data_IF_510065699914
#
_entry.id   IF_510065699914
#
_cell.length_a   1.000
_cell.length_b   1.000
_cell.length_c   1.000
_cell.angle_alpha   90.00
_cell.angle_beta   90.00
_cell.angle_gamma   90.00
#
_symmetry.space_group_name_H-M   'P 1'
#
loop_
_entity.id
_entity.type
_entity.pdbx_description
1 polymer ?
#
# COMPACT_ATOMS: atom_id res chain seq x y z
N UNK A 1 -19.44 -23.69 15.06
CA UNK A 1 -19.07 -22.53 14.01
C UNK A 1 -19.72 -22.56 13.01
N UNK A 2 -21.19 -21.73 12.78
CA UNK A 2 -21.93 -22.12 11.85
C UNK A 2 -21.53 -21.81 10.37
N UNK A 3 -21.88 -22.49 9.62
CA UNK A 3 -21.35 -22.65 8.12
C UNK A 3 -21.91 -21.48 7.23
N UNK A 4 -23.11 -20.48 8.27
CA UNK A 4 -23.73 -19.46 6.97
C UNK A 4 -23.02 -18.15 7.39
N UNK A 5 -21.66 -18.36 8.15
CA UNK A 5 -21.02 -17.58 9.03
C UNK A 5 -19.52 -17.57 7.92
N UNK A 6 -19.51 -18.76 8.00
CA UNK A 6 -18.34 -19.39 6.91
C UNK A 6 -18.51 -18.51 5.49
N UNK A 7 -19.74 -19.02 4.98
CA UNK A 7 -19.99 -18.54 3.86
C UNK A 7 -19.64 -16.84 3.59
N UNK A 8 -20.45 -16.26 4.75
CA UNK A 8 -20.73 -14.87 4.34
C UNK A 8 -19.26 -14.25 4.76
N UNK A 9 -18.10 -14.60 5.34
CA UNK A 9 -16.59 -14.36 5.20
C UNK A 9 -15.96 -14.68 4.39
N UNK A 10 -16.34 -15.70 3.14
CA UNK A 10 -15.92 -15.91 2.12
C UNK A 10 -16.13 -15.24 0.59
N UNK A 11 -17.53 -14.68 0.89
CA UNK A 11 -18.57 -13.76 -0.29
C UNK A 11 -17.71 -12.25 -0.01
N UNK A 12 -17.63 -12.01 1.58
CA UNK A 12 -16.76 -10.45 1.90
C UNK A 12 -15.42 -10.32 1.43
N UNK A 13 -15.13 -12.19 1.42
CA UNK A 13 -13.27 -11.47 0.93
C UNK A 13 -13.06 -11.59 -0.30
N UNK A 14 -14.08 -12.45 -1.21
CA UNK A 14 -14.04 -12.71 -2.75
C UNK A 14 -14.76 -10.94 -3.09
N UNK A 15 -15.88 -10.29 -2.95
CA UNK A 15 -15.84 -8.66 -2.91
C UNK A 15 -14.99 -7.96 -2.86
N UNK A 16 -14.58 -8.29 -1.83
CA UNK A 16 -12.89 -7.13 -1.14
C UNK A 16 -11.89 -7.28 -2.36
N UNK A 17 -11.78 -9.03 -2.65
CA UNK A 17 -10.41 -9.10 -3.82
C UNK A 17 -10.94 -8.70 -5.31
N UNK A 18 -12.35 -8.80 -5.64
CA UNK A 18 -12.81 -8.18 -6.55
C UNK A 18 -12.86 -6.58 -6.81
N UNK A 19 -13.12 -5.96 -5.86
CA UNK A 19 -13.13 -4.37 -5.49
C UNK A 19 -11.39 -4.01 -5.89
N UNK A 20 -10.63 -4.46 -5.03
CA UNK A 20 -8.96 -3.96 -5.73
C UNK A 20 -8.49 -4.55 -6.74
N UNK A 21 -9.24 -5.72 -7.63
CA UNK A 21 -8.44 -5.63 -9.07
C UNK A 21 -9.07 -4.82 -10.18
N UNK A 22 -10.67 -4.65 -10.09
CA UNK A 22 -11.65 -3.38 -10.45
C UNK A 22 -10.81 -2.35 -10.60
N UNK A 23 -10.29 -1.79 -9.19
CA UNK A 23 -9.57 -0.69 -8.68
C UNK A 23 -7.90 -0.81 -9.57
N UNK A 24 -7.44 -1.72 -9.75
CA UNK A 24 -6.24 -1.54 -10.68
C UNK A 24 -6.65 -2.24 -12.38
N UNK A 25 -7.52 -2.33 -12.74
CA UNK A 25 -7.89 -2.76 -14.20
C UNK A 25 -8.58 -1.46 -14.80
N UNK A 26 -9.17 -0.52 -13.88
CA UNK A 26 -9.87 0.97 -14.59
C UNK A 26 -8.60 1.82 -14.69
N UNK A 27 -7.44 1.85 -14.87
CA UNK A 27 -6.57 2.39 -15.42
C UNK A 27 -6.13 2.37 -16.94
N UNK A 28 -7.58 2.30 -17.64
CA UNK A 28 -7.91 2.66 -19.54
C UNK A 28 -9.00 3.47 -19.55
N UNK A 29 -9.90 3.92 -18.35
CA UNK A 29 -10.95 4.35 -18.90
C UNK A 29 -10.89 6.16 -18.78
N UNK A 30 -11.13 6.70 -19.66
CA UNK A 30 -10.54 7.67 -19.99
C UNK A 30 -11.68 8.61 -19.35
N UNK A 31 -12.82 8.36 -18.53
CA UNK A 31 -13.85 9.42 -18.05
C UNK A 31 -13.47 9.72 -16.34
N UNK A 32 -12.96 10.45 -15.94
CA UNK A 32 -12.58 10.74 -14.72
C UNK A 32 -13.10 11.76 -14.32
N UNK A 33 -14.51 11.42 -13.27
CA UNK A 33 -15.23 11.89 -12.09
C UNK A 33 -14.02 12.06 -11.03
N UNK A 34 -13.16 11.08 -10.89
CA UNK A 34 -12.63 11.10 -9.89
C UNK A 34 -11.09 11.56 -9.65
N UNK A 35 -10.29 11.58 -9.17
CA UNK A 35 -8.93 12.42 -9.51
C UNK A 35 -8.48 10.42 -8.46
N UNK A 36 -7.22 9.93 -9.73
CA UNK A 36 -5.86 8.73 -9.16
C UNK A 36 -4.73 9.37 -9.07
N UNK A 37 -4.39 9.26 -7.63
CA UNK A 37 -3.42 9.30 -6.94
C UNK A 37 -2.71 8.27 -6.26
N UNK A 38 -1.21 8.30 -7.14
CA UNK A 38 -1.00 6.61 -7.35
C UNK A 38 0.61 7.12 -6.03
N UNK A 39 0.93 6.43 -5.13
CA UNK A 39 2.14 6.91 -3.74
C UNK A 39 3.01 5.71 -4.53
N UNK A 40 3.87 5.83 -4.85
CA UNK A 40 4.93 4.55 -4.88
C UNK A 40 5.84 4.78 -3.51
N UNK A 41 5.96 3.49 -2.93
CA UNK A 41 6.60 4.23 -1.83
C UNK A 41 7.54 2.37 -1.45
N UNK A 42 7.76 2.96 -0.34
CA UNK A 42 8.27 1.36 0.72
C UNK A 42 8.86 1.61 1.98
N UNK A 43 8.48 0.19 2.70
CA UNK A 43 8.72 0.19 3.95
C UNK A 43 10.26 1.01 4.65
N UNK A 44 11.32 0.87 4.11
CA UNK A 44 12.30 0.71 4.34
C UNK A 44 13.15 2.49 4.06
N UNK A 45 12.11 3.39 3.22
CA UNK A 45 12.07 4.84 3.03
C UNK A 45 12.23 5.97 4.13
N UNK A 46 12.97 6.43 4.56
CA UNK A 46 12.39 6.96 5.54
C UNK A 46 11.84 8.50 5.17
N UNK A 47 12.13 9.29 3.90
CA UNK A 47 11.13 9.78 3.46
C UNK A 47 9.81 9.53 3.20
N UNK A 48 9.28 7.63 3.23
CA UNK A 48 8.26 7.62 3.18
C UNK A 48 7.44 7.52 4.35
N UNK A 49 8.35 7.34 5.10
CA UNK A 49 7.86 7.35 7.10
C UNK A 49 7.14 8.66 7.44
N UNK A 50 8.23 9.57 7.18
CA UNK A 50 7.92 11.38 7.75
C UNK A 50 6.59 11.57 7.06
N UNK A 51 6.31 11.14 5.53
CA UNK A 51 5.24 11.86 5.17
C UNK A 51 3.99 10.69 5.13
N UNK A 52 4.17 9.58 6.23
CA UNK A 52 2.95 8.64 6.16
C UNK A 52 2.14 9.06 7.00
N UNK A 53 1.68 9.93 7.79
CA UNK A 53 0.65 10.18 8.51
C UNK A 53 -0.60 11.01 7.67
N UNK A 54 0.30 11.81 6.83
CA UNK A 54 -0.74 12.76 5.89
C UNK A 54 -0.81 11.85 5.00
N UNK A 55 -0.49 10.92 4.03
CA UNK A 55 -1.15 10.15 3.02
C UNK A 55 -1.86 9.13 4.21
N UNK A 56 -1.78 8.60 5.01
CA UNK A 56 -2.83 7.88 5.56
C UNK A 56 -4.03 8.61 5.98
N UNK A 57 -4.32 9.78 6.58
CA UNK A 57 -4.88 11.10 6.69
C UNK A 57 -6.18 10.73 5.23
N UNK A 58 -5.06 10.89 4.29
CA UNK A 58 -5.34 11.55 2.72
C UNK A 58 -6.43 10.38 2.33
N UNK A 59 -5.58 9.20 2.67
CA UNK A 59 -6.45 7.48 2.03
C UNK A 59 -7.32 7.51 2.92
N UNK A 60 -7.51 7.89 4.36
CA UNK A 60 -9.04 7.50 5.03
C UNK A 60 -10.17 8.41 4.75
N UNK A 61 -9.95 10.03 4.01
CA UNK A 61 -10.77 11.08 4.02
C UNK A 61 -12.28 10.63 3.25
N UNK A 62 -12.04 9.65 2.58
CA UNK A 62 -13.30 9.13 1.74
C UNK A 62 -13.48 10.21 0.75
N UNK A 63 -12.69 11.12 0.29
CA UNK A 63 -12.51 11.68 -1.37
C UNK A 63 -13.20 10.51 -2.11
N UNK A 64 -13.90 11.31 -3.09
CA UNK A 64 -14.09 10.46 -4.83
C UNK A 64 -13.17 9.70 -5.03
N UNK A 65 -12.03 10.42 -4.52
CA UNK A 65 -11.11 10.48 -5.19
C UNK A 65 -10.17 9.04 -5.08
N UNK A 66 -9.19 8.33 -6.23
CA UNK A 66 -8.56 6.97 -5.65
C UNK A 66 -7.27 7.46 -5.46
N UNK A 67 -6.84 7.08 -4.24
CA UNK A 67 -5.57 6.93 -3.52
C UNK A 67 -5.15 5.52 -3.56
N UNK A 68 -4.13 4.87 -4.43
CA UNK A 68 -3.33 4.05 -3.97
C UNK A 68 -1.96 4.14 -4.19
N UNK A 69 -1.70 2.99 -2.86
CA UNK A 69 -0.36 3.18 -2.31
C UNK A 69 0.36 2.02 -3.43
N UNK A 70 1.38 2.00 -3.64
CA UNK A 70 2.15 1.27 -4.66
C UNK A 70 3.70 0.75 -4.17
N UNK A 71 3.51 -0.65 -3.45
CA UNK A 71 4.84 -0.65 -2.40
C UNK A 71 5.92 -1.27 -3.70
N UNK A 72 6.82 -0.59 -3.67
CA UNK A 72 8.11 -0.83 -4.49
C UNK A 72 9.07 -1.85 -3.71
N UNK A 73 10.02 -2.36 -4.61
CA UNK A 73 11.47 -2.80 -3.92
C UNK A 73 12.77 -2.59 -5.36
N UNK A 74 13.73 -1.83 -4.86
CA UNK A 74 14.64 -1.12 -6.13
C UNK A 74 16.13 -2.72 -5.89
N UNK A 75 15.63 -3.99 -4.91
CA UNK A 75 16.62 -4.60 -4.87
C UNK A 75 15.35 -6.18 -4.19
N UNK A 76 16.60 -7.48 -4.63
CA UNK A 76 15.38 -8.41 -3.91
C UNK A 76 15.29 -8.56 -2.88
N UNK A 77 16.36 -7.88 -2.14
CA UNK A 77 16.15 -8.14 -0.37
C UNK A 77 14.76 -7.53 0.52
N UNK A 78 14.87 -6.46 -0.56
CA UNK A 78 13.08 -6.05 -0.13
C UNK A 78 11.78 -6.32 -0.50
N UNK A 79 11.92 -7.73 -1.40
CA UNK A 79 10.77 -8.08 -1.70
C UNK A 79 9.72 -8.47 -0.85
N UNK A 80 10.29 -8.95 0.29
CA UNK A 80 9.29 -9.45 1.33
C UNK A 80 8.60 -8.38 1.91
N UNK A 81 8.71 -6.91 1.70
CA UNK A 81 8.21 -5.85 1.96
C UNK A 81 7.00 -5.55 1.24
N UNK A 82 7.36 -5.62 -0.08
CA UNK A 82 5.95 -5.56 -0.89
C UNK A 82 5.02 -7.14 -0.56
N UNK A 83 5.32 -7.89 -0.09
CA UNK A 83 4.52 -9.03 0.27
C UNK A 83 3.87 -8.64 1.55
N UNK A 84 4.64 -8.29 2.33
CA UNK A 84 4.34 -7.71 3.91
C UNK A 84 2.99 -6.69 3.84
N UNK A 85 2.84 -5.69 2.63
CA UNK A 85 2.09 -4.70 2.82
C UNK A 85 0.82 -5.13 2.18
N UNK A 86 1.18 -6.06 1.40
CA UNK A 86 -0.43 -6.67 0.43
C UNK A 86 -1.34 -7.53 1.48
N UNK A 87 -0.28 -8.17 2.35
CA UNK A 87 -0.88 -9.61 3.04
C UNK A 87 -1.54 -8.76 4.16
N UNK A 88 -0.71 -7.72 4.97
CA UNK A 88 -1.51 -6.62 5.80
C UNK A 88 -3.05 -6.04 5.36
N UNK A 89 -3.01 -5.46 4.39
CA UNK A 89 -3.98 -5.55 3.90
C UNK A 89 -5.16 -6.42 3.28
N UNK A 90 -5.02 -7.45 2.77
CA UNK A 90 -5.82 -8.91 2.90
C UNK A 90 -6.23 -9.10 4.14
N UNK A 91 -5.24 -9.17 5.17
CA UNK A 91 -5.73 -9.58 6.53
C UNK A 91 -6.89 -8.90 7.43
N UNK A 92 -6.70 -7.35 6.44
CA UNK A 92 -7.84 -5.96 7.21
C UNK A 92 -7.16 -5.52 8.29
N UNK A 93 -5.82 -5.82 8.43
CA UNK A 93 -4.93 -5.58 9.44
C UNK A 93 -3.98 -3.95 8.98
N UNK A 94 -4.53 -2.87 8.77
CA UNK A 94 -4.15 -1.70 7.90
C UNK A 94 -3.22 -0.90 9.10
N UNK A 95 -3.70 -1.37 10.35
CA UNK A 95 -3.52 -0.02 11.19
C UNK A 95 -1.61 -1.22 11.72
N UNK A 96 -1.58 -1.49 11.22
CA UNK A 96 0.18 -2.41 11.17
C UNK A 96 0.69 -1.68 10.12
N UNK A 97 0.57 -0.81 9.45
CA UNK A 97 1.37 0.30 8.73
C UNK A 97 2.22 0.96 9.23
N UNK A 98 1.77 1.69 10.01
CA UNK A 98 2.63 2.47 10.80
C UNK A 98 3.16 1.78 11.76
N UNK A 99 2.94 0.77 12.61
CA UNK A 99 4.24 0.10 13.46
C UNK A 99 5.11 -0.77 12.55
N UNK A 100 4.69 -1.13 11.18
CA UNK A 100 5.86 -1.64 10.70
C UNK A 100 7.11 -0.52 10.40
N UNK A 101 6.24 0.72 10.00
CA UNK A 101 6.90 1.76 9.60
C UNK A 101 8.07 2.47 10.81
N UNK A 102 7.53 2.61 11.93
CA UNK A 102 8.18 2.36 13.07
C UNK A 102 9.32 1.45 13.52
N UNK A 103 8.88 -0.36 13.28
CA UNK A 103 10.06 -1.22 13.73
C UNK A 103 11.04 -0.48 12.84
N UNK A 104 10.86 -0.48 11.64
CA UNK A 104 12.11 -0.48 11.36
C UNK A 104 12.97 1.05 10.84
N UNK A 105 12.34 2.39 11.36
CA UNK A 105 13.22 3.16 11.27
C UNK A 105 13.20 4.15 12.64
N UNK A 106 12.90 3.35 13.74
CA UNK A 106 12.68 3.85 15.25
C UNK A 106 13.22 2.70 15.96
N UNK A 107 12.81 1.71 16.10
CA UNK A 107 13.04 0.33 16.74
C UNK A 107 14.50 -0.63 16.18
N UNK A 108 14.98 0.11 14.90
CA UNK A 108 16.26 -1.27 14.51
C UNK A 108 15.33 -2.03 14.00
N UNK A 109 14.22 -3.00 13.93
CA UNK A 109 13.82 -4.38 13.36
C UNK A 109 14.18 -4.37 12.18
N UNK A 110 14.69 -5.41 11.98
CA UNK A 110 15.05 -5.96 11.05
C UNK A 110 14.06 -6.33 9.78
N UNK A 111 12.76 -5.85 9.06
CA UNK A 111 11.87 -6.58 8.60
C UNK A 111 11.91 -7.19 7.24
N UNK A 112 13.26 -7.29 6.49
CA UNK A 112 13.78 -7.77 5.69
C UNK A 112 13.77 -9.28 5.35
N UNK A 113 14.15 -10.39 6.26
CA UNK A 113 13.72 -12.07 5.74
C UNK A 113 12.62 -12.04 6.46
N UNK A 114 12.30 -13.20 6.12
CA UNK A 114 10.99 -14.00 6.56
C UNK A 114 10.74 -14.60 7.80
N UNK A 115 11.96 -14.69 8.42
CA UNK A 115 12.17 -15.03 9.88
C UNK A 115 11.52 -14.15 10.59
N UNK A 116 12.03 -13.03 10.60
CA UNK A 116 12.63 -11.60 10.98
C UNK A 116 10.26 -10.81 11.07
N UNK A 117 10.53 -10.64 10.24
CA UNK A 117 8.78 -10.88 9.64
C UNK A 117 7.14 -11.55 10.30
N UNK A 118 7.93 -12.82 10.77
CA UNK A 118 6.82 -14.07 11.77
C UNK A 118 6.74 -13.98 12.86
N UNK A 119 8.39 -13.89 13.28
CA UNK A 119 8.67 -13.32 14.84
C UNK A 119 7.81 -11.46 15.27
N UNK A 120 8.01 -10.73 14.26
CA UNK A 120 7.20 -10.01 14.40
C UNK A 120 5.48 -9.93 14.42
N UNK A 121 5.00 -10.53 13.49
CA UNK A 121 3.60 -10.72 13.31
C UNK A 121 2.85 -11.72 14.37
N UNK A 122 3.80 -12.34 14.93
CA UNK A 122 2.94 -13.50 16.14
C UNK A 122 3.34 -12.45 17.13
N UNK A 123 4.12 -11.28 17.63
CA UNK A 123 3.55 -10.44 18.55
C UNK A 123 2.35 -9.33 18.37
N UNK A 124 2.32 -9.39 17.49
CA UNK A 124 0.81 -8.47 17.01
C UNK A 124 -0.16 -9.37 16.62
N UNK A 125 -0.05 -10.48 17.35
CA UNK A 125 -1.55 -11.38 17.40
C UNK A 125 -2.05 -12.29 16.07
N UNK A 126 -1.57 -12.22 15.08
CA UNK A 126 -1.99 -12.40 13.65
C UNK A 126 -1.79 -14.25 13.83
N UNK A 127 -2.40 -15.05 13.83
CA UNK A 127 -2.13 -16.21 13.20
C UNK A 127 -0.97 -16.57 11.93
N UNK A 128 0.07 -17.06 12.01
CA UNK A 128 1.24 -17.30 11.33
C UNK A 128 0.74 -18.36 10.52
N UNK A 129 -0.09 -19.52 10.32
CA UNK A 129 -0.16 -20.27 9.58
C UNK A 129 -1.13 -19.61 8.61
N UNK A 130 -1.99 -18.56 8.89
CA UNK A 130 -3.00 -17.95 7.66
C UNK A 130 -2.04 -16.96 7.36
N UNK A 131 -1.19 -16.09 8.16
CA UNK A 131 -0.61 -15.14 7.56
C UNK A 131 0.47 -15.59 6.26
N UNK A 132 1.36 -16.77 6.60
CA UNK A 132 2.04 -17.75 5.25
C UNK A 132 1.32 -17.94 4.25
N UNK A 133 0.05 -18.08 4.24
CA UNK A 133 -0.66 -18.61 3.20
C UNK A 133 -1.01 -17.87 2.40
N UNK A 134 -1.05 -16.52 2.88
CA UNK A 134 -1.46 -15.21 2.20
C UNK A 134 -0.26 -14.46 1.61
N UNK A 135 0.49 -14.70 2.64
CA UNK A 135 2.25 -14.10 2.19
C UNK A 135 2.39 -14.76 0.79
N UNK A 136 2.56 -15.97 1.06
CA UNK A 136 2.94 -17.01 -0.47
C UNK A 136 1.34 -17.11 -1.67
N UNK A 137 0.58 -16.22 -1.46
CA UNK A 137 -0.80 -16.80 -2.45
C UNK A 137 0.11 -16.05 -3.72
N UNK A 138 -0.96 -16.46 -4.34
CA UNK A 138 -0.79 -16.09 -5.84
C UNK A 138 -1.19 -14.61 -5.78
N UNK A 139 -2.34 -14.28 -5.34
CA UNK A 139 -2.92 -12.90 -5.27
C UNK A 139 -2.17 -11.87 -4.89
N UNK A 140 -1.22 -12.10 -3.81
CA UNK A 140 -0.51 -11.60 -3.32
C UNK A 140 1.02 -11.31 -4.06
N UNK A 141 1.16 -12.30 -4.91
CA UNK A 141 2.40 -12.60 -5.33
C UNK A 141 2.32 -11.22 -6.72
N UNK A 142 0.69 -11.68 -7.64
CA UNK A 142 0.22 -11.05 -8.85
C UNK A 142 0.31 -9.39 -8.17
N UNK A 143 -0.06 -9.04 -7.27
CA UNK A 143 -0.03 -7.49 -6.98
C UNK A 143 1.11 -7.16 -6.71
N UNK A 144 1.91 -7.73 -6.22
CA UNK A 144 3.88 -7.59 -6.26
C UNK A 144 4.27 -7.06 -7.65
N UNK A 145 4.06 -8.02 -8.42
CA UNK A 145 4.60 -8.22 -10.28
C UNK A 145 3.96 -6.86 -10.54
N UNK A 146 2.60 -6.46 -10.51
CA UNK A 146 1.81 -5.09 -11.28
C UNK A 146 2.12 -4.11 -10.62
N UNK A 147 3.11 -4.15 -8.81
CA UNK A 147 3.52 -3.11 -8.67
C UNK A 147 5.07 -2.53 -8.90
N UNK A 148 5.67 -3.75 -9.67
CA UNK A 148 6.82 -3.61 -9.96
C UNK A 148 6.82 -3.00 -11.56
N UNK A 149 5.62 -3.93 -12.39
CA UNK A 149 5.26 -3.33 -13.74
C UNK A 149 5.31 -1.66 -13.95
N UNK A 150 4.23 -1.29 -12.94
CA UNK A 150 4.19 -0.02 -12.81
C UNK A 150 4.89 1.23 -12.55
N UNK A 151 5.70 0.55 -11.54
CA UNK A 151 7.50 1.35 -11.37
C UNK A 151 8.21 1.34 -12.23
N UNK A 152 8.14 0.24 -13.50
CA UNK A 152 8.94 0.40 -14.31
C UNK A 152 8.35 0.94 -15.42
N UNK A 153 7.16 1.53 -15.38
CA UNK A 153 6.10 2.03 -16.63
C UNK A 153 6.69 3.71 -16.48
N UNK A 154 6.50 3.55 -14.72
CA UNK A 154 6.57 5.23 -15.05
C UNK A 154 8.00 5.74 -14.39
N UNK A 155 8.89 4.50 -15.09
CA UNK A 155 10.26 4.78 -14.39
C UNK A 155 10.96 5.50 -13.26
N UNK A 156 10.64 4.98 -12.30
CA UNK A 156 10.46 5.13 -10.78
C UNK A 156 12.14 4.68 -10.16
N UNK A 157 12.86 5.74 -9.59
CA UNK A 157 13.93 5.65 -9.63
C UNK A 157 14.36 6.16 -7.97
N UNK A 158 13.47 6.42 -7.42
CA UNK A 158 13.76 7.34 -6.27
C UNK A 158 11.93 7.20 -5.05
N UNK A 159 11.96 7.10 -3.95
CA UNK A 159 11.09 7.40 -3.44
C UNK A 159 11.02 8.60 -1.94
N UNK A 160 9.81 8.69 -1.43
CA UNK A 160 8.20 8.57 -2.47
C UNK A 160 7.97 9.32 -3.59
N UNK A 161 7.31 8.64 -4.76
CA UNK A 161 6.69 9.61 -5.75
C UNK A 161 5.47 9.39 -5.70
N UNK A 162 4.63 10.44 -5.88
CA UNK A 162 3.03 10.80 -6.58
C UNK A 162 2.67 10.67 -8.06
N UNK A 163 1.97 10.38 -8.60
CA UNK A 163 1.54 10.04 -9.44
C UNK A 163 -0.11 10.86 -9.38
N UNK A 164 -0.29 11.89 -10.37
CA UNK A 164 -1.91 12.31 -9.76
C UNK A 164 -2.52 12.55 -11.47
N UNK A 165 -3.57 11.19 -11.96
CA UNK A 165 -4.25 11.84 -13.06
C UNK A 165 -2.84 11.38 -13.96
N UNK A 166 -2.39 10.84 -13.74
CA UNK A 166 -0.78 9.86 -15.34
C UNK A 166 -0.03 11.02 -15.12
N UNK A 167 0.12 12.09 -14.67
CA UNK A 167 1.57 13.33 -14.25
C UNK A 167 1.80 12.98 -13.10
N UNK A 168 3.32 12.78 -13.29
CA UNK A 168 3.97 12.58 -11.91
C UNK A 168 4.41 13.87 -11.60
N UNK A 169 4.45 14.16 -10.19
CA UNK A 169 4.43 15.57 -9.04
C UNK A 169 5.44 15.12 -8.58
N UNK A 170 6.71 14.91 -8.45
CA UNK A 170 7.41 14.46 -7.79
C UNK A 170 9.37 15.54 -7.87
N UNK A 171 9.43 15.87 -6.74
CA UNK A 171 10.71 16.14 -6.23
C UNK A 171 11.28 16.63 -4.73
N UNK A 172 12.10 15.64 -4.41
CA UNK A 172 12.71 15.47 -3.04
C UNK A 172 13.07 16.39 -2.15
N UNK A 173 12.60 18.24 -2.27
CA UNK A 173 12.78 18.76 -1.98
C UNK A 173 11.36 19.88 -1.20
N UNK A 174 10.33 19.12 -1.49
CA UNK A 174 8.96 19.49 -1.30
C UNK A 174 7.73 18.66 -0.51
N UNK A 175 8.65 17.95 0.42
CA UNK A 175 8.08 17.38 1.26
C UNK A 175 6.85 18.29 2.25
N UNK A 176 7.07 19.08 2.14
CA UNK A 176 5.97 19.97 2.41
C UNK A 176 4.94 20.51 1.47
N UNK A 177 5.51 20.28 0.28
CA UNK A 177 4.45 21.14 -0.74
C UNK A 177 3.78 19.13 -1.01
N UNK A 178 3.99 18.50 -1.01
CA UNK A 178 3.31 17.15 -1.16
C UNK A 178 2.52 17.21 -0.46
N UNK A 179 2.33 17.78 1.30
CA UNK A 179 1.44 17.71 2.25
C UNK A 179 0.49 18.77 1.87
N UNK A 180 0.98 20.32 1.06
CA UNK A 180 0.28 20.76 0.60
C UNK A 180 -0.40 20.32 0.18
N UNK A 181 -0.45 20.27 -0.95
CA UNK A 181 -0.85 19.13 -2.48
C UNK A 181 -2.05 18.49 -2.39
N UNK A 182 -1.77 17.27 -0.98
CA UNK A 182 -2.97 16.64 -0.67
C UNK A 182 -3.80 17.31 0.52
N UNK A 183 -3.28 18.43 1.22
CA UNK A 183 -4.12 19.09 1.81
C UNK A 183 -5.16 20.16 0.90
N UNK A 184 -4.31 20.32 0.01
CA UNK A 184 -5.26 21.31 -0.97
C UNK A 184 -6.58 20.46 -1.68
N UNK A 185 -5.96 19.06 -2.10
CA UNK A 185 -6.88 18.04 -2.40
C UNK A 185 -7.83 18.03 -1.82
N UNK A 186 -7.33 17.56 -0.15
CA UNK A 186 -8.56 17.58 0.44
C UNK A 186 -9.52 18.62 0.99
N UNK A 187 -9.18 20.11 0.79
CA UNK A 187 -10.12 20.99 1.26
C UNK A 187 -10.32 21.94 -0.38
N UNK A 188 -9.83 21.46 -1.34
CA UNK A 188 -9.68 22.72 -2.39
C UNK A 188 -10.97 22.15 -3.53
N UNK A 189 -10.35 20.82 -4.26
CA UNK A 189 -11.27 20.02 -4.66
C UNK A 189 -10.59 20.63 -6.09
N UNK A 190 -9.99 21.52 -6.27
CA UNK A 190 -9.47 22.14 -7.45
C UNK A 190 -8.68 21.94 -8.27
N UNK A 191 -7.88 20.77 -9.14
CA UNK A 191 -7.32 20.94 -10.60
C UNK A 191 -8.52 20.34 -11.54
#
# INVERSE_FOLDING_TARGET
MNIKRLFYILICFSFAQFAYSQKLIDHNNKNYQKIEVLEFFSYNCKSCFSIFNNTNQFNLSKNQDLFLKIPISFNIGMKNLQHLFFTINLLGREDLHKEIFKAIHKDGIKLYNKKDIDEWIIKHQINIKNFNQIFYSYDVTSKVQASNLLAKIYKINYLPVFIINRKLITLPKYENVISDILLNMLFYNKF
#
